data_IF_351155535815
#
_entry.id   IF_351155535815
#
_cell.length_a   1.000
_cell.length_b   1.000
_cell.length_c   1.000
_cell.angle_alpha   90.00
_cell.angle_beta   90.00
_cell.angle_gamma   90.00
#
_symmetry.space_group_name_H-M   'P 1'
#
loop_
_entity.id
_entity.type
_entity.pdbx_description
1 polymer ?
#
# COMPACT_ATOMS: atom_id res chain seq x y z
N UNK A 1 55.46 -12.18 40.45
CA UNK A 1 54.49 -11.27 40.95
C UNK A 1 54.13 -10.66 39.02
N UNK A 2 55.18 -10.44 38.51
CA UNK A 2 55.17 -9.78 36.78
C UNK A 2 54.74 -10.59 35.75
N UNK A 3 55.23 -12.02 36.02
CA UNK A 3 55.09 -12.87 34.78
C UNK A 3 53.57 -12.95 34.66
N UNK A 4 52.65 -12.94 36.20
CA UNK A 4 51.19 -13.17 36.16
C UNK A 4 50.56 -12.17 35.44
N UNK A 5 51.32 -11.30 35.44
CA UNK A 5 50.18 -9.69 35.02
C UNK A 5 50.49 -10.00 33.52
N UNK A 6 51.77 -10.20 32.76
CA UNK A 6 51.70 -10.13 31.65
C UNK A 6 51.50 -11.47 31.20
N UNK A 7 51.09 -12.73 31.86
CA UNK A 7 49.84 -13.53 30.79
C UNK A 7 48.25 -13.13 30.86
N UNK A 8 47.91 -12.81 32.26
CA UNK A 8 46.85 -11.89 32.23
C UNK A 8 46.50 -10.97 31.15
N UNK A 9 47.42 -10.46 30.82
CA UNK A 9 47.37 -9.04 29.79
C UNK A 9 47.20 -9.79 28.08
N UNK A 10 47.97 -11.38 28.08
CA UNK A 10 48.27 -11.79 26.86
C UNK A 10 46.36 -12.46 26.64
N UNK A 11 46.31 -12.92 27.88
CA UNK A 11 44.63 -13.78 27.40
C UNK A 11 43.75 -12.88 27.44
N UNK A 12 43.78 -11.65 27.75
CA UNK A 12 43.19 -10.18 27.29
C UNK A 12 42.64 -9.82 26.12
N UNK A 13 43.72 -9.43 25.51
CA UNK A 13 44.50 -9.44 24.25
C UNK A 13 43.84 -10.76 23.09
N UNK A 14 44.17 -11.70 23.51
CA UNK A 14 43.66 -12.92 22.52
C UNK A 14 41.87 -13.15 22.36
N UNK A 15 41.21 -12.85 23.58
CA UNK A 15 39.80 -12.88 23.67
C UNK A 15 39.39 -11.69 22.98
N UNK A 16 39.59 -10.41 22.70
CA UNK A 16 39.25 -9.57 22.54
C UNK A 16 38.31 -9.29 21.12
N UNK A 17 39.55 -10.38 20.03
CA UNK A 17 38.81 -10.42 18.73
C UNK A 17 37.52 -11.39 18.67
N UNK A 18 37.32 -12.14 19.53
CA UNK A 18 36.37 -13.56 19.77
C UNK A 18 34.94 -11.98 19.89
N UNK A 19 35.13 -10.90 20.72
CA UNK A 19 33.89 -10.27 20.94
C UNK A 19 33.19 -9.43 19.54
N UNK A 20 34.01 -9.06 18.41
CA UNK A 20 33.55 -8.95 17.38
C UNK A 20 32.93 -9.44 16.30
N UNK A 21 32.50 -10.87 16.96
CA UNK A 21 31.62 -11.61 15.99
C UNK A 21 30.10 -11.16 16.06
N UNK A 22 29.71 -10.04 15.73
CA UNK A 22 27.84 -9.65 14.90
C UNK A 22 28.26 -8.13 14.87
N UNK A 23 28.55 -7.66 13.52
CA UNK A 23 28.41 -6.90 12.67
C UNK A 23 28.11 -6.93 11.49
N UNK A 24 27.24 -8.03 10.94
CA UNK A 24 26.84 -8.31 9.98
C UNK A 24 26.07 -7.22 10.01
N UNK A 25 26.42 -5.72 9.52
CA UNK A 25 25.09 -5.02 8.94
C UNK A 25 24.63 -5.72 8.23
N UNK A 26 24.36 -6.72 7.91
CA UNK A 26 23.45 -7.10 6.05
C UNK A 26 22.22 -7.46 6.49
N UNK A 27 21.58 -7.02 7.75
CA UNK A 27 20.03 -7.42 8.34
C UNK A 27 19.30 -6.11 8.19
N UNK A 28 17.73 -6.12 8.26
CA UNK A 28 17.01 -5.27 8.78
C UNK A 28 17.21 -5.21 10.48
N UNK A 29 16.99 -4.31 10.96
CA UNK A 29 16.40 -4.00 12.22
C UNK A 29 15.06 -4.09 12.58
N UNK A 30 14.47 -4.09 13.23
CA UNK A 30 13.40 -4.23 14.54
C UNK A 30 12.99 -2.89 14.37
N UNK A 31 14.02 -1.95 14.26
CA UNK A 31 13.55 -0.40 14.27
C UNK A 31 13.17 -0.26 12.55
N UNK A 32 13.54 -0.53 11.54
CA UNK A 32 13.27 -0.33 10.43
C UNK A 32 12.23 -0.37 10.20
N UNK A 33 11.10 1.14 9.71
CA UNK A 33 9.93 0.91 9.32
C UNK A 33 9.68 1.42 8.16
N UNK A 34 9.03 1.24 6.97
CA UNK A 34 9.03 1.43 5.67
C UNK A 34 8.05 2.99 5.91
N UNK A 35 8.16 3.39 4.78
CA UNK A 35 7.10 4.93 5.01
C UNK A 35 5.76 4.14 4.40
N UNK A 36 4.76 4.58 4.44
CA UNK A 36 3.09 3.74 3.99
C UNK A 36 3.49 3.97 2.65
N UNK A 37 3.06 2.23 2.04
CA UNK A 37 3.32 1.58 0.48
C UNK A 37 2.44 1.85 0.18
N UNK A 38 1.93 1.54 -1.05
CA UNK A 38 0.46 1.04 -1.61
C UNK A 38 1.04 -0.65 -2.10
N UNK A 39 -0.01 -1.83 -1.67
CA UNK A 39 -0.11 -2.82 -2.16
C UNK A 39 -1.17 -3.56 -2.38
N UNK A 40 -1.02 -4.77 -3.16
CA UNK A 40 -2.62 -5.34 -3.26
C UNK A 40 -2.43 -6.84 -2.57
N UNK A 41 -3.83 -6.89 -1.98
CA UNK A 41 -3.36 -8.05 -1.08
C UNK A 41 -4.04 -9.66 -1.94
N UNK A 42 -3.29 -10.78 -1.84
CA UNK A 42 -3.19 -12.03 -2.48
C UNK A 42 -3.42 -13.03 -1.62
N UNK A 43 -4.27 -13.54 -1.95
CA UNK A 43 -5.45 -14.86 -0.52
C UNK A 43 -4.26 -15.87 -1.64
N UNK A 44 -3.82 -17.00 -0.69
CA UNK A 44 -3.28 -18.24 -1.04
C UNK A 44 -3.64 -18.78 0.29
N UNK A 45 -5.00 -20.51 -0.52
CA UNK A 45 -5.40 -20.91 0.71
C UNK A 45 -6.01 -20.45 1.79
N UNK A 46 -5.62 -20.67 2.99
CA UNK A 46 -5.80 -19.74 4.27
C UNK A 46 -5.01 -18.39 4.65
N UNK A 47 -4.30 -18.48 3.81
CA UNK A 47 -3.00 -17.09 4.18
C UNK A 47 -3.14 -16.21 3.08
N UNK A 48 -2.49 -15.13 3.32
CA UNK A 48 -2.86 -13.77 2.43
C UNK A 48 -0.80 -13.41 2.47
N UNK A 49 -0.41 -12.96 1.40
CA UNK A 49 0.35 -12.26 1.25
C UNK A 49 0.08 -10.47 0.58
N UNK A 50 1.05 -9.86 0.04
CA UNK A 50 0.84 -8.58 -0.09
C UNK A 50 1.72 -8.67 -1.20
N UNK A 51 1.45 -8.12 -2.45
CA UNK A 51 1.80 -7.75 -3.49
C UNK A 51 2.29 -5.82 -3.88
N UNK A 52 3.63 -5.62 -3.09
CA UNK A 52 4.06 -4.06 -3.17
C UNK A 52 4.08 -3.88 -4.18
N UNK A 53 3.82 -2.37 -4.71
CA UNK A 53 4.32 -1.79 -5.76
C UNK A 53 5.70 -1.33 -6.08
N UNK A 54 6.82 -1.42 -4.68
CA UNK A 54 7.84 -1.25 -4.58
C UNK A 54 9.06 -1.80 -4.14
N UNK A 55 8.31 -2.90 -3.37
CA UNK A 55 9.23 -3.76 -2.62
C UNK A 55 8.71 -5.43 -3.27
N UNK A 56 7.61 -5.51 -4.25
CA UNK A 56 7.67 -6.69 -4.42
C UNK A 56 6.42 -7.93 -3.69
N UNK A 57 6.59 -8.96 -3.49
CA UNK A 57 5.78 -9.90 -2.76
C UNK A 57 6.40 -10.21 -1.36
N UNK A 58 5.80 -9.58 -0.40
CA UNK A 58 5.63 -9.85 1.08
C UNK A 58 4.90 -10.97 1.46
N UNK A 59 5.87 -11.50 2.54
CA UNK A 59 5.56 -12.94 3.34
C UNK A 59 5.02 -11.86 4.57
N UNK A 60 4.04 -11.53 5.40
CA UNK A 60 3.52 -11.44 6.45
C UNK A 60 4.11 -12.30 7.65
N UNK A 61 5.04 -12.59 8.57
CA UNK A 61 5.37 -13.60 9.25
C UNK A 61 4.54 -13.59 10.57
N UNK A 62 3.96 -12.64 10.95
CA UNK A 62 3.35 -12.29 12.34
C UNK A 62 1.64 -12.71 12.18
N UNK A 63 1.47 -13.83 13.29
CA UNK A 63 0.34 -14.77 13.22
C UNK A 63 -0.75 -13.55 14.17
N UNK A 64 -0.51 -12.51 14.33
CA UNK A 64 -1.45 -11.58 15.25
C UNK A 64 -2.17 -11.22 14.32
N UNK A 65 -2.39 -11.43 13.10
CA UNK A 65 -3.18 -10.53 12.49
C UNK A 65 -4.73 -11.26 11.75
N UNK A 66 -4.78 -12.40 12.98
CA UNK A 66 -6.54 -12.40 12.89
C UNK A 66 -7.74 -11.44 13.14
N UNK A 67 -7.13 -9.89 13.00
CA UNK A 67 -8.00 -8.86 13.24
C UNK A 67 -8.17 -8.57 11.72
N UNK A 68 -7.66 -9.15 10.80
CA UNK A 68 -7.65 -8.42 9.19
C UNK A 68 -8.49 -9.36 8.43
N UNK A 69 -9.60 -9.25 8.01
CA UNK A 69 -10.23 -10.17 7.06
C UNK A 69 -9.79 -10.01 5.41
N UNK A 70 -8.85 -10.77 4.85
CA UNK A 70 -8.27 -10.70 3.74
C UNK A 70 -9.12 -10.95 2.37
N UNK A 71 -8.78 -9.99 1.52
CA UNK A 71 -9.86 -10.10 -0.06
C UNK A 71 -9.15 -10.23 -0.68
N UNK A 72 -8.79 -11.00 -1.80
CA UNK A 72 -8.54 -11.14 -2.97
C UNK A 72 -8.00 -9.86 -3.67
N UNK A 73 -7.07 -9.64 -3.99
CA UNK A 73 -7.03 -7.97 -4.90
C UNK A 73 -7.55 -6.83 -4.14
N UNK A 74 -7.39 -7.02 -3.01
CA UNK A 74 -8.30 -5.33 -2.10
C UNK A 74 -6.92 -4.73 -2.07
N UNK A 75 -7.00 -3.34 -2.47
CA UNK A 75 -6.26 -2.65 -1.98
C UNK A 75 -5.82 -1.42 -0.92
N UNK A 76 -4.61 -1.82 -0.53
CA UNK A 76 -4.37 -1.57 0.94
C UNK A 76 -2.85 -0.28 0.66
N UNK A 77 -2.98 0.09 1.86
CA UNK A 77 -1.91 1.15 2.45
C UNK A 77 -1.14 -0.05 3.29
N UNK A 78 -0.14 -0.41 3.30
CA UNK A 78 0.55 -0.52 4.26
C UNK A 78 1.96 -0.09 4.99
N UNK A 79 2.23 -0.19 6.11
CA UNK A 79 3.64 -0.02 6.80
C UNK A 79 4.11 -1.10 7.41
N UNK A 80 5.31 -1.64 7.50
CA UNK A 80 5.57 -3.01 7.65
C UNK A 80 7.23 -2.75 7.99
N UNK A 81 7.45 -3.75 8.82
CA UNK A 81 9.26 -3.74 9.33
C UNK A 81 9.70 -4.96 8.41
N UNK A 82 10.45 -4.86 7.06
CA UNK A 82 11.34 -6.23 6.83
C UNK A 82 12.22 -6.80 7.58
N UNK A 83 12.36 -8.02 7.58
CA UNK A 83 13.15 -9.06 8.32
C UNK A 83 14.19 -9.54 7.53
N UNK A 84 13.70 -10.66 6.59
CA UNK A 84 14.45 -10.77 5.35
C UNK A 84 14.13 -11.18 4.11
N UNK A 85 15.21 -11.27 3.62
CA UNK A 85 15.17 -11.17 2.33
C UNK A 85 14.80 -12.69 1.45
N UNK A 86 14.24 -12.78 0.00
CA UNK A 86 14.23 -14.30 -0.37
C UNK A 86 13.60 -15.77 0.48
N UNK A 87 12.93 -14.98 1.21
CA UNK A 87 11.57 -16.09 2.12
C UNK A 87 10.89 -16.58 1.35
N UNK A 88 10.71 -17.94 1.33
CA UNK A 88 9.83 -19.11 0.92
C UNK A 88 9.05 -19.01 -0.27
N UNK A 89 10.10 -18.43 -1.05
CA UNK A 89 9.52 -17.79 -2.96
C UNK A 89 8.76 -16.31 -2.75
N UNK A 90 8.92 -15.77 -1.79
CA UNK A 90 8.87 -14.62 -1.08
C UNK A 90 9.86 -13.52 -1.48
N UNK A 91 9.43 -12.58 -1.97
CA UNK A 91 11.06 -11.29 -1.89
C UNK A 91 11.37 -10.74 -0.77
N UNK A 92 10.20 -10.78 0.14
CA UNK A 92 10.43 -9.91 1.48
C UNK A 92 9.87 -10.89 2.38
N UNK A 93 10.53 -11.36 3.47
CA UNK A 93 9.39 -11.35 5.11
C UNK A 93 9.33 -10.25 6.11
N UNK A 94 7.71 -10.32 6.11
CA UNK A 94 7.96 -8.85 7.03
C UNK A 94 7.27 -8.93 8.08
N UNK A 95 6.90 -8.08 8.78
CA UNK A 95 6.48 -7.40 10.09
C UNK A 95 5.31 -6.90 9.77
N UNK A 96 4.21 -7.04 9.58
CA UNK A 96 2.80 -5.94 9.31
C UNK A 96 2.37 -4.97 10.74
N UNK A 97 2.94 -3.96 10.24
CA UNK A 97 2.45 -2.94 11.65
C UNK A 97 1.13 -2.19 11.38
N UNK A 98 0.90 -1.68 10.24
CA UNK A 98 0.05 -0.84 9.87
C UNK A 98 -0.98 -1.78 8.70
N UNK A 99 -2.21 -1.95 8.08
CA UNK A 99 -2.90 -2.43 7.04
C UNK A 99 -4.11 -1.60 7.05
N UNK A 100 -4.10 -0.79 5.85
CA UNK A 100 -5.46 -0.21 5.80
C UNK A 100 -6.16 -0.39 4.33
N UNK A 101 -7.35 -1.03 4.07
CA UNK A 101 -7.97 -0.98 3.13
C UNK A 101 -8.55 0.30 2.68
N UNK A 102 -8.40 0.28 1.06
CA UNK A 102 -8.50 1.29 0.46
C UNK A 102 -9.81 1.21 -0.24
N UNK A 103 -10.66 1.76 -0.84
CA UNK A 103 -11.88 1.91 -1.70
C UNK A 103 -11.27 1.49 -2.94
N UNK A 104 -11.80 0.04 -3.38
CA UNK A 104 -11.31 -1.05 -4.71
C UNK A 104 -12.24 -0.99 -5.17
N UNK A 105 -12.48 -0.15 -6.67
CA UNK A 105 -14.13 -0.15 -7.64
C UNK A 105 -12.86 -0.40 -9.29
N UNK A 106 -13.62 -1.24 -9.92
CA UNK A 106 -13.77 -1.12 -11.08
C UNK A 106 -14.04 -0.25 -11.70
N UNK A 107 -13.63 0.61 -13.13
CA UNK A 107 -13.96 1.57 -14.18
C UNK A 107 -15.76 1.24 -14.41
N UNK A 108 -16.49 2.14 -14.20
CA UNK A 108 -18.04 2.05 -14.78
C UNK A 108 -17.94 3.09 -16.43
N UNK A 109 -19.07 1.98 -16.98
CA UNK A 109 -19.18 2.76 -18.43
C UNK A 109 -20.28 4.07 -17.75
N UNK A 110 -19.76 5.18 -18.49
CA UNK A 110 -20.79 6.13 -18.42
C UNK A 110 -21.48 6.37 -20.08
N UNK A 111 -22.96 6.08 -20.06
CA UNK A 111 -23.92 6.10 -20.88
C UNK A 111 -24.69 7.46 -20.69
N UNK A 112 -25.63 7.63 -21.67
CA UNK A 112 -26.00 9.18 -22.21
C UNK A 112 -27.50 8.54 -21.32
N UNK A 113 -28.12 6.83 -20.56
CA UNK A 113 -28.91 6.81 -19.82
C UNK A 113 -28.82 6.77 -18.01
N UNK A 114 -27.38 6.80 -18.25
CA UNK A 114 -26.61 6.36 -16.72
C UNK A 114 -25.88 7.83 -15.96
N UNK A 115 -25.84 9.12 -17.23
CA UNK A 115 -25.60 9.76 -16.47
C UNK A 115 -25.40 10.68 -15.39
N UNK A 116 -27.45 10.67 -15.40
CA UNK A 116 -28.06 10.86 -14.34
C UNK A 116 -27.49 10.40 -12.93
N UNK A 117 -27.64 9.20 -12.98
CA UNK A 117 -27.31 8.21 -11.63
C UNK A 117 -25.51 8.21 -11.33
N UNK A 118 -25.23 8.68 -11.79
CA UNK A 118 -23.84 9.10 -11.30
C UNK A 118 -23.41 10.83 -11.01
N UNK A 119 -24.25 11.38 -10.98
CA UNK A 119 -24.25 12.55 -10.05
C UNK A 119 -23.70 13.56 -10.85
N UNK A 120 -23.26 14.72 -10.24
CA UNK A 120 -21.98 15.63 -10.70
C UNK A 120 -20.95 16.26 -9.48
N UNK A 121 -21.63 15.84 -8.46
CA UNK A 121 -21.08 16.86 -7.28
C UNK A 121 -19.24 16.91 -6.83
N UNK A 122 -18.74 18.25 -6.81
CA UNK A 122 -17.59 18.38 -6.85
C UNK A 122 -16.33 17.83 -6.23
N UNK A 123 -15.42 17.16 -6.49
CA UNK A 123 -14.37 16.81 -5.99
C UNK A 123 -13.34 17.33 -6.06
N UNK A 124 -12.06 17.25 -5.18
CA UNK A 124 -10.87 18.21 -5.15
C UNK A 124 -9.34 17.03 -5.80
N UNK A 125 -8.76 17.41 -6.02
CA UNK A 125 -7.66 16.61 -6.75
C UNK A 125 -6.74 17.81 -6.76
N UNK A 126 -5.94 17.03 -5.80
CA UNK A 126 -4.30 18.07 -6.69
C UNK A 126 -3.37 17.38 -7.41
N UNK A 127 -2.53 18.21 -8.03
CA UNK A 127 -1.59 17.65 -9.25
C UNK A 127 -0.39 16.52 -7.61
N UNK A 128 -0.20 15.32 -8.29
CA UNK A 128 0.00 14.28 -8.33
C UNK A 128 -0.68 13.32 -7.46
N UNK A 129 -1.58 13.60 -6.67
CA UNK A 129 -3.00 13.28 -5.87
C UNK A 129 -2.92 11.37 -6.92
N UNK A 130 -2.90 11.54 -8.16
CA UNK A 130 -3.01 10.23 -9.20
C UNK A 130 -1.72 9.94 -9.61
N UNK A 131 -2.10 8.63 -9.21
CA UNK A 131 -0.40 7.50 -9.38
C UNK A 131 -1.25 6.50 -9.87
N UNK A 132 -0.20 5.88 -11.09
CA UNK A 132 -0.34 4.62 -11.67
C UNK A 132 0.51 3.87 -11.22
N UNK A 133 0.37 2.55 -10.39
CA UNK A 133 0.91 1.57 -10.14
C UNK A 133 0.51 0.13 -9.52
N UNK A 134 0.70 -0.89 -9.40
CA UNK A 134 0.77 -2.67 -9.08
C UNK A 134 -0.63 -2.58 -10.30
N UNK A 135 -0.94 -2.17 -11.63
CA UNK A 135 -2.27 -2.10 -12.63
C UNK A 135 -3.30 -1.27 -11.94
N UNK A 136 -3.39 -0.71 -10.89
CA UNK A 136 -4.42 0.38 -10.80
C UNK A 136 -3.91 1.72 -10.24
N UNK A 137 -4.81 2.21 -10.82
CA UNK A 137 -5.02 3.95 -10.31
C UNK A 137 -5.55 4.72 -9.29
N UNK A 138 -4.34 5.32 -8.72
CA UNK A 138 -4.67 5.48 -7.08
C UNK A 138 -4.82 6.76 -7.10
N UNK A 139 -5.73 7.46 -6.78
CA UNK A 139 -6.49 8.57 -6.27
C UNK A 139 -6.59 8.99 -4.78
N UNK A 140 -5.67 10.34 -4.45
CA UNK A 140 -6.38 11.05 -3.09
C UNK A 140 -7.08 11.95 -3.92
N UNK A 141 -8.13 11.91 -2.78
CA UNK A 141 -9.53 13.07 -3.49
C UNK A 141 -10.09 13.88 -1.81
N UNK A 142 -10.23 14.57 -1.70
CA UNK A 142 -11.17 15.50 -0.74
C UNK A 142 -12.68 15.79 -1.34
N UNK A 143 -13.78 15.47 -0.20
CA UNK A 143 -14.41 15.53 -0.67
C UNK A 143 -15.85 16.42 0.48
N UNK A 144 -16.58 17.55 0.26
CA UNK A 144 -16.86 17.83 1.43
C UNK A 144 -18.38 17.07 1.50
N UNK A 145 -18.28 15.95 2.69
CA UNK A 145 -19.43 15.56 3.15
C UNK A 145 -20.72 16.31 4.13
N UNK A 146 -21.34 16.22 3.61
CA UNK A 146 -22.40 17.05 4.58
C UNK A 146 -23.02 16.50 6.19
N UNK A 147 -23.25 17.53 7.05
CA UNK A 147 -23.42 17.16 8.45
C UNK A 147 -24.19 15.83 8.58
N UNK A 148 -25.11 15.73 8.34
CA UNK A 148 -26.22 14.42 7.93
C UNK A 148 -25.68 13.12 7.95
N UNK A 149 -25.29 12.16 8.50
CA UNK A 149 -25.01 10.35 8.32
C UNK A 149 -26.64 10.16 7.84
N UNK A 150 -27.28 10.07 7.29
CA UNK A 150 -28.17 9.92 6.69
C UNK A 150 -28.32 9.51 4.95
N UNK A 151 -27.30 10.13 4.55
CA UNK A 151 -27.06 10.05 3.39
C UNK A 151 -26.00 9.14 2.90
N UNK A 152 -25.44 7.95 2.20
CA UNK A 152 -24.72 7.60 1.87
C UNK A 152 -24.07 8.09 0.48
N UNK A 153 -23.22 8.22 0.81
CA UNK A 153 -22.16 9.12 -0.26
C UNK A 153 -21.54 7.99 -1.34
N UNK A 154 -21.64 7.79 -2.73
CA UNK A 154 -21.30 6.83 -3.72
C UNK A 154 -20.04 7.54 -4.17
N UNK A 155 -18.93 6.98 -4.76
CA UNK A 155 -17.67 7.17 -5.87
C UNK A 155 -17.43 6.69 -6.45
N UNK A 156 -17.64 7.05 -7.97
CA UNK A 156 -17.59 6.25 -8.95
C UNK A 156 -16.07 7.00 -10.02
N UNK A 157 -15.15 6.17 -10.64
CA UNK A 157 -14.34 6.49 -11.63
C UNK A 157 -15.21 6.16 -13.11
N UNK A 158 -15.55 6.49 -13.49
CA UNK A 158 -16.27 6.53 -15.25
C UNK A 158 -15.87 6.75 -16.26
N UNK A 159 -16.12 6.08 -17.23
CA UNK A 159 -15.25 5.76 -18.70
C UNK A 159 -16.78 6.41 -19.35
N UNK A 160 -16.18 7.32 -20.17
CA UNK A 160 -17.38 7.38 -21.51
C UNK A 160 -17.35 5.99 -22.07
N UNK A 161 -18.42 6.04 -22.65
CA UNK A 161 -18.53 4.73 -24.16
C UNK A 161 -18.25 5.69 -25.11
N UNK A 162 -17.21 4.92 -26.13
CA UNK A 162 -16.59 5.07 -27.37
C UNK A 162 -17.41 6.40 -28.09
N UNK A 163 -18.67 5.81 -28.27
CA UNK A 163 -19.20 6.68 -28.87
C UNK A 163 -19.61 8.18 -28.64
N UNK A 164 -19.97 8.45 -27.32
CA UNK A 164 -19.59 9.94 -26.35
C UNK A 164 -18.45 10.48 -26.97
N UNK A 165 -17.62 9.91 -27.07
CA UNK A 165 -15.92 10.23 -27.21
C UNK A 165 -15.95 11.13 -28.79
N UNK A 166 -16.65 10.74 -29.23
CA UNK A 166 -16.43 11.42 -30.93
C UNK A 166 -17.41 12.86 -30.92
N UNK A 167 -18.24 12.77 -29.83
CA UNK A 167 -18.87 14.07 -29.70
C UNK A 167 -18.01 15.14 -28.86
N UNK A 168 -17.18 14.59 -28.02
CA UNK A 168 -16.57 15.02 -27.30
C UNK A 168 -15.11 16.24 -27.54
N UNK A 169 -14.70 15.59 -28.65
CA UNK A 169 -13.73 16.20 -29.57
C UNK A 169 -13.75 17.42 -29.66
N UNK A 170 -15.18 18.38 -29.77
CA UNK A 170 -14.72 19.48 -29.92
C UNK A 170 -14.74 20.43 -28.63
N UNK A 171 -15.20 19.72 -27.30
CA UNK A 171 -15.01 20.19 -26.19
C UNK A 171 -14.10 20.37 -25.13
N UNK A 172 -12.75 20.89 -25.11
CA UNK A 172 -11.44 20.45 -24.49
C UNK A 172 -12.33 20.48 -22.72
N UNK A 173 -13.38 21.08 -22.68
CA UNK A 173 -13.76 21.21 -20.88
C UNK A 173 -14.01 19.75 -20.65
N UNK A 174 -14.44 19.01 -21.13
CA UNK A 174 -14.99 17.67 -20.16
C UNK A 174 -14.17 16.89 -19.28
N UNK A 175 -12.62 16.76 -20.05
CA UNK A 175 -11.72 16.34 -18.43
C UNK A 175 -11.27 16.15 -17.71
N UNK A 176 -12.25 17.36 -16.88
CA UNK A 176 -12.35 17.78 -15.72
C UNK A 176 -13.90 17.05 -14.91
N UNK A 177 -14.59 16.54 -15.38
CA UNK A 177 -15.54 15.92 -14.71
C UNK A 177 -15.79 14.58 -14.47
N UNK A 178 -14.39 13.77 -14.49
CA UNK A 178 -14.88 12.47 -14.81
C UNK A 178 -14.54 11.30 -13.43
N UNK A 179 -14.50 12.28 -12.13
CA UNK A 179 -15.21 12.01 -11.09
C UNK A 179 -16.49 12.26 -10.38
N UNK A 180 -17.20 11.36 -10.29
CA UNK A 180 -18.30 12.04 -9.43
C UNK A 180 -18.69 11.03 -8.70
N UNK A 181 -19.46 12.28 -7.58
CA UNK A 181 -20.08 11.28 -6.52
C UNK A 181 -21.53 11.32 -6.47
N UNK A 182 -22.00 10.21 -6.01
CA UNK A 182 -23.43 9.96 -5.50
C UNK A 182 -23.36 9.89 -4.74
N UNK A 183 -24.31 11.08 -4.07
CA UNK A 183 -25.60 10.93 -2.60
C UNK A 183 -26.50 9.67 -2.41
N UNK A 184 -26.63 8.96 -2.06
CA UNK A 184 -27.70 7.75 -2.35
C UNK A 184 -28.41 7.74 -0.43
#
# INVERSE_FOLDING_TARGET
>A
MKKLHWLFMAICLAVMPALQSCDDNDGYSLGDFTPPLWATVRVTGNAFYLNCDVWGTLWPVNTDIGWYDAVDGQRVITVFNPLWDDYAGYDHAVKLLRLQNVLTKEVETLTPETEEEFGNDPVRIYKGDITISGGYMNIFFMQNLPSSTDNKHRISLVRPQEDVLCMAKMDTSIWNSAITTMMT
#
